data_IF_116275760669
#
_entry.id   IF_116275760669
#
_cell.length_a   1.000
_cell.length_b   1.000
_cell.length_c   1.000
_cell.angle_alpha   90.00
_cell.angle_beta   90.00
_cell.angle_gamma   90.00
#
_symmetry.space_group_name_H-M   'P 1'
#
loop_
_entity.id
_entity.type
_entity.pdbx_description
1 polymer ?
#
# COMPACT_ATOMS: atom_id res chain seq x y z
N UNK A 1 0.98 15.39 -1.49
CA UNK A 1 2.37 15.79 -0.76
C UNK A 1 2.73 13.91 -1.74
N UNK A 2 3.73 14.28 -2.67
CA UNK A 2 4.24 13.35 -3.69
C UNK A 2 5.25 12.26 -2.61
N UNK A 3 5.55 11.47 -2.10
CA UNK A 3 6.34 10.67 -1.60
C UNK A 3 7.17 10.93 -2.83
N UNK A 4 9.09 10.80 -1.69
CA UNK A 4 10.27 10.85 -2.17
C UNK A 4 10.42 9.24 -2.97
N UNK A 5 11.21 9.42 -4.27
CA UNK A 5 11.29 8.31 -4.99
C UNK A 5 12.03 7.04 -4.08
N UNK A 6 11.35 6.25 -4.37
CA UNK A 6 12.21 4.79 -2.87
C UNK A 6 13.91 5.00 -3.63
N UNK A 7 14.63 5.15 -5.25
CA UNK A 7 15.84 5.32 -5.14
C UNK A 7 16.44 6.55 -4.46
N UNK A 8 15.90 7.79 -3.89
CA UNK A 8 16.55 8.55 -3.08
C UNK A 8 16.78 8.13 -1.62
N UNK A 9 15.54 7.35 -1.19
CA UNK A 9 16.10 6.38 0.11
C UNK A 9 16.82 5.81 0.06
N UNK A 10 16.77 4.71 -1.02
CA UNK A 10 17.96 3.94 -0.92
C UNK A 10 19.35 4.59 -0.94
N UNK A 11 19.11 5.53 -1.98
CA UNK A 11 20.54 6.38 -1.61
C UNK A 11 20.68 6.70 -0.33
N UNK A 12 20.29 7.72 0.37
CA UNK A 12 20.65 7.85 1.53
C UNK A 12 20.79 7.40 2.70
N UNK A 13 20.04 5.55 2.50
CA UNK A 13 20.75 4.51 3.44
C UNK A 13 21.90 4.46 3.04
N UNK A 14 22.49 4.42 2.20
CA UNK A 14 23.58 3.57 1.28
C UNK A 14 24.68 4.26 1.86
N UNK A 15 24.60 5.57 1.92
CA UNK A 15 25.68 6.50 2.14
C UNK A 15 25.57 6.92 3.71
N UNK A 16 24.40 6.57 4.34
CA UNK A 16 25.04 6.36 5.79
C UNK A 16 25.64 5.01 6.29
N UNK A 17 25.43 4.27 5.78
CA UNK A 17 25.95 2.88 6.15
C UNK A 17 27.31 3.22 5.83
N UNK A 18 28.00 3.60 4.45
CA UNK A 18 28.56 3.69 4.23
C UNK A 18 30.03 4.95 4.58
N UNK A 19 29.20 5.03 5.71
CA UNK A 19 29.50 6.04 6.59
C UNK A 19 30.18 7.25 6.07
N UNK A 20 29.50 7.87 4.89
CA UNK A 20 29.81 9.10 4.07
C UNK A 20 29.60 10.93 4.57
N UNK A 21 28.96 10.78 6.11
CA UNK A 21 28.75 12.14 6.41
C UNK A 21 27.61 11.19 7.70
N UNK A 22 27.46 12.90 8.34
CA UNK A 22 26.51 12.54 9.56
C UNK A 22 25.50 13.13 8.49
N UNK A 23 23.77 12.95 8.90
CA UNK A 23 22.94 12.73 9.09
C UNK A 23 22.46 14.14 8.42
N UNK A 24 23.08 15.23 8.64
CA UNK A 24 22.87 16.79 8.74
C UNK A 24 23.72 17.15 6.85
N UNK A 25 24.96 16.26 6.30
CA UNK A 25 25.31 16.33 5.34
C UNK A 25 24.94 15.32 4.64
N UNK A 26 24.16 14.23 4.73
CA UNK A 26 23.62 13.65 4.32
C UNK A 26 22.23 14.45 3.61
N UNK A 27 21.61 14.93 4.65
CA UNK A 27 20.39 15.90 4.07
C UNK A 27 20.72 17.30 3.09
N UNK A 28 21.52 17.73 3.35
CA UNK A 28 22.57 18.56 2.39
C UNK A 28 22.60 17.90 1.11
N UNK A 29 23.11 17.26 1.19
CA UNK A 29 23.86 16.55 0.01
C UNK A 29 22.53 15.94 -1.51
N UNK A 30 21.70 15.44 -0.69
CA UNK A 30 20.42 14.86 -1.23
C UNK A 30 19.33 16.19 -1.35
N UNK A 31 19.42 17.39 -0.91
CA UNK A 31 18.69 18.25 -0.62
C UNK A 31 17.41 17.74 -0.33
N UNK A 32 17.59 16.99 0.75
CA UNK A 32 16.38 17.10 1.90
C UNK A 32 16.16 17.13 3.06
N UNK A 33 15.04 17.37 3.93
CA UNK A 33 15.22 17.59 5.10
C UNK A 33 16.00 16.65 6.33
N UNK A 34 16.71 17.31 7.36
CA UNK A 34 17.15 16.57 8.43
C UNK A 34 16.33 15.40 9.28
N UNK A 35 15.24 15.94 9.27
CA UNK A 35 13.89 15.04 9.58
C UNK A 35 13.51 13.68 8.75
N UNK A 36 13.67 13.95 7.35
CA UNK A 36 13.26 12.45 6.54
C UNK A 36 14.55 11.94 6.93
N UNK A 37 15.91 12.02 6.63
CA UNK A 37 16.75 11.32 7.06
C UNK A 37 16.64 10.80 8.19
N UNK A 38 16.19 11.44 9.45
CA UNK A 38 16.27 10.82 10.29
C UNK A 38 15.13 9.70 10.76
N UNK A 39 13.81 10.25 10.04
CA UNK A 39 12.69 9.40 9.92
C UNK A 39 12.65 8.00 9.21
N UNK A 40 13.89 8.18 7.98
CA UNK A 40 14.08 7.02 7.21
C UNK A 40 15.00 5.72 7.71
N UNK A 41 16.29 6.67 8.25
CA UNK A 41 17.02 5.96 9.03
C UNK A 41 16.45 5.14 10.34
N UNK A 42 15.80 5.90 11.30
CA UNK A 42 14.86 5.00 12.03
C UNK A 42 13.97 3.71 12.00
N UNK A 43 13.46 4.39 10.49
CA UNK A 43 12.22 2.97 10.32
C UNK A 43 13.16 2.25 9.64
N UNK A 44 14.17 2.35 8.99
CA UNK A 44 15.34 0.64 8.42
C UNK A 44 15.80 0.24 9.78
N UNK A 45 16.07 0.98 10.65
CA UNK A 45 16.54 -0.01 12.52
C UNK A 45 15.29 -0.63 12.66
N UNK A 46 13.79 -0.25 13.16
CA UNK A 46 12.93 -1.11 13.32
C UNK A 46 12.23 -1.45 12.59
N UNK A 47 12.24 -1.29 11.11
CA UNK A 47 11.15 -2.32 10.09
C UNK A 47 11.96 -3.28 9.02
N UNK A 48 13.13 -2.66 9.15
CA UNK A 48 14.22 -3.08 8.01
C UNK A 48 14.53 -2.74 6.79
N UNK A 49 12.89 -1.92 6.22
CA UNK A 49 12.38 -1.58 5.38
C UNK A 49 12.98 -0.01 4.90
N UNK A 50 13.43 0.04 3.86
CA UNK A 50 13.29 1.69 3.23
C UNK A 50 12.11 2.05 2.62
N UNK A 51 11.62 1.26 2.12
CA UNK A 51 10.12 1.12 1.21
C UNK A 51 9.03 2.08 1.40
N UNK A 52 8.35 2.99 1.20
CA UNK A 52 7.27 3.55 0.93
C UNK A 52 6.27 2.28 1.83
N UNK A 53 5.58 2.65 2.61
CA UNK A 53 4.56 2.09 3.01
C UNK A 53 3.55 2.52 1.73
N UNK A 54 3.14 1.24 1.33
CA UNK A 54 2.28 1.21 0.05
C UNK A 54 1.07 2.26 0.24
N UNK A 55 1.59 3.04 -0.81
CA UNK A 55 0.12 4.16 -0.85
C UNK A 55 -1.15 2.70 -1.49
N UNK A 56 -1.18 1.91 -1.10
CA UNK A 56 -2.67 1.49 -1.57
C UNK A 56 -3.86 2.18 -0.52
N UNK A 57 -4.30 3.14 -1.20
CA UNK A 57 -5.72 3.80 -0.67
C UNK A 57 -6.39 2.93 -0.47
N UNK A 58 -7.27 2.52 1.17
CA UNK A 58 -8.54 2.05 0.85
C UNK A 58 -8.31 1.58 1.93
N UNK A 59 -8.83 1.81 3.65
CA UNK A 59 -9.09 0.34 4.81
C UNK A 59 -8.93 -0.94 4.18
N UNK A 60 -8.59 -1.44 4.51
CA UNK A 60 -8.78 -3.15 4.89
C UNK A 60 -10.02 -3.71 4.61
N UNK A 61 -10.53 -3.39 3.28
CA UNK A 61 -11.48 -3.85 3.07
C UNK A 61 -11.89 -5.79 3.45
N UNK A 62 -13.28 -5.86 4.03
CA UNK A 62 -13.21 -7.08 4.24
C UNK A 62 -13.25 -8.19 3.65
N UNK A 63 -13.52 -7.28 2.00
CA UNK A 63 -13.04 -8.37 1.18
C UNK A 63 -11.33 -8.08 0.38
N UNK A 64 -10.39 -8.04 1.20
CA UNK A 64 -8.92 -8.27 0.58
C UNK A 64 -9.01 -9.59 0.92
N UNK A 65 -8.91 -10.03 1.95
CA UNK A 65 -8.53 -11.87 2.17
C UNK A 65 -9.47 -12.90 1.27
N UNK A 66 -10.72 -12.34 0.56
CA UNK A 66 -12.20 -12.53 -0.11
C UNK A 66 -11.98 -12.34 -1.70
N UNK A 67 -10.57 -11.41 -2.03
CA UNK A 67 -10.56 -10.94 -3.44
C UNK A 67 -10.43 -11.83 -4.36
N UNK A 68 -10.11 -12.99 -4.28
CA UNK A 68 -9.74 -14.09 -5.37
C UNK A 68 -11.35 -14.66 -5.93
N UNK A 69 -11.82 -14.96 -4.14
CA UNK A 69 -13.20 -15.44 -4.35
C UNK A 69 -14.13 -14.51 -5.13
N UNK A 70 -14.17 -13.36 -4.59
CA UNK A 70 -15.10 -12.45 -5.14
C UNK A 70 -14.71 -12.54 -7.12
N UNK A 71 -13.31 -12.62 -7.05
CA UNK A 71 -13.45 -12.19 -8.83
C UNK A 71 -13.53 -13.58 -9.28
N UNK A 72 -13.60 -14.57 -8.64
CA UNK A 72 -14.14 -16.12 -8.97
C UNK A 72 -15.51 -16.55 -9.06
N UNK A 73 -16.19 -15.44 -8.12
CA UNK A 73 -17.97 -15.58 -8.57
C UNK A 73 -18.48 -14.53 -9.56
N UNK A 74 -18.01 -13.29 -10.05
CA UNK A 74 -17.90 -12.68 -11.00
C UNK A 74 -17.35 -12.92 -12.36
N UNK A 75 -16.39 -13.95 -12.22
CA UNK A 75 -16.14 -14.55 -13.63
C UNK A 75 -17.04 -15.96 -13.98
N UNK A 76 -17.75 -16.39 -12.41
CA UNK A 76 -18.67 -17.35 -12.95
C UNK A 76 -19.89 -16.86 -13.30
N UNK A 77 -20.44 -15.78 -13.07
CA UNK A 77 -21.31 -15.43 -12.81
C UNK A 77 -21.15 -13.71 -13.21
N UNK A 78 -20.71 -13.41 -14.69
CA UNK A 78 -20.46 -12.45 -15.21
C UNK A 78 -21.61 -11.61 -15.74
N UNK A 79 -22.79 -11.94 -16.05
CA UNK A 79 -24.14 -11.67 -16.18
C UNK A 79 -24.69 -11.20 -14.85
N UNK A 80 -24.13 -11.53 -13.71
CA UNK A 80 -25.23 -10.93 -12.61
C UNK A 80 -25.17 -9.60 -12.66
N UNK A 81 -25.95 -8.84 -11.80
CA UNK A 81 -26.17 -7.71 -11.65
C UNK A 81 -25.26 -7.63 -10.47
N UNK A 82 -24.47 -6.15 -10.05
CA UNK A 82 -24.19 -5.98 -8.87
C UNK A 82 -24.74 -5.97 -7.78
N UNK A 83 -26.22 -6.00 -7.38
CA UNK A 83 -26.89 -6.39 -6.13
C UNK A 83 -27.26 -7.69 -6.24
N UNK A 84 -27.01 -8.85 -7.01
CA UNK A 84 -26.92 -10.18 -7.52
C UNK A 84 -25.57 -10.94 -6.80
N UNK A 85 -24.65 -10.59 -7.10
CA UNK A 85 -23.26 -10.16 -6.95
C UNK A 85 -22.81 -10.04 -5.15
N UNK A 86 -23.50 -9.42 -4.82
CA UNK A 86 -23.99 -8.34 -3.05
C UNK A 86 -24.79 -9.98 -2.28
N UNK A 87 -25.90 -10.45 -2.83
CA UNK A 87 -26.43 -11.09 -2.31
C UNK A 87 -25.95 -12.38 -2.38
N UNK A 88 -25.14 -12.93 -3.22
CA UNK A 88 -24.63 -14.03 -3.52
C UNK A 88 -23.01 -14.74 -2.16
N UNK A 89 -22.73 -13.16 -2.14
CA UNK A 89 -21.33 -12.72 -1.60
C UNK A 89 -21.89 -12.88 0.39
N UNK A 90 -23.09 -12.61 0.13
CA UNK A 90 -23.64 -12.71 1.95
C UNK A 90 -23.90 -14.17 1.95
N UNK A 91 -25.06 -14.70 1.06
CA UNK A 91 -24.97 -16.04 1.36
C UNK A 91 -24.17 -16.89 1.12
N UNK A 92 -22.47 -17.04 0.58
CA UNK A 92 -21.42 -18.08 0.36
C UNK A 92 -20.78 -17.14 1.88
N UNK A 93 -19.91 -16.21 1.59
CA UNK A 93 -18.93 -15.58 2.66
C UNK A 93 -19.43 -15.27 3.79
N UNK A 94 -20.87 -14.89 3.99
CA UNK A 94 -21.71 -13.74 5.31
C UNK A 94 -20.84 -12.71 5.11
N UNK A 95 -20.52 -11.84 3.93
CA UNK A 95 -19.78 -10.61 4.10
C UNK A 95 -21.20 -10.05 3.43
N UNK A 96 -21.49 -8.61 4.09
CA UNK A 96 -22.42 -7.97 3.24
C UNK A 96 -21.69 -6.70 3.06
N UNK A 97 -21.42 -6.99 1.79
CA UNK A 97 -20.96 -5.68 1.00
C UNK A 97 -21.92 -4.71 0.00
N UNK A 98 -21.85 -3.36 -0.06
CA UNK A 98 -22.78 -2.62 -0.51
C UNK A 98 -22.22 -3.13 -2.59
N UNK A 99 -23.31 -2.53 -3.42
CA UNK A 99 -22.44 -2.48 -5.04
C UNK A 99 -21.59 -1.93 -4.83
N UNK A 100 -21.51 -0.68 -4.60
CA UNK A 100 -20.66 0.45 -4.31
C UNK A 100 -19.18 -0.07 -4.11
N UNK A 101 -19.43 -1.10 -3.17
CA UNK A 101 -18.00 -1.48 -3.08
C UNK A 101 -17.41 -2.69 -3.50
N UNK A 102 -18.11 -3.30 -4.08
CA UNK A 102 -18.17 -4.50 -5.05
C UNK A 102 -17.27 -3.80 -6.42
N UNK A 103 -18.56 -2.94 -6.73
CA UNK A 103 -17.47 -2.27 -7.86
C UNK A 103 -16.40 -2.01 -7.98
N UNK A 104 -16.04 -0.85 -6.84
CA UNK A 104 -14.62 -0.60 -7.14
C UNK A 104 -13.95 -1.65 -6.59
N UNK A 105 -13.83 -2.35 -5.92
CA UNK A 105 -12.66 -3.75 -6.08
C UNK A 105 -12.84 -4.69 -7.59
N UNK A 106 -14.11 -4.57 -8.18
CA UNK A 106 -13.85 -4.92 -9.79
C UNK A 106 -12.96 -3.88 -10.43
N UNK A 107 -13.19 -2.58 -10.10
CA UNK A 107 -12.24 -1.52 -11.00
C UNK A 107 -10.67 -1.67 -10.17
N UNK A 108 -10.19 -1.93 -9.32
CA UNK A 108 -9.06 -1.92 -9.04
C UNK A 108 -8.08 -3.16 -9.58
#
# INVERSE_FOLDING_TARGET
MKAYSVDLRQKVVDAYEQQEGSQRELAKRFKVSPNFVRLLLKRQQTEGTIEPKPHTGGFDSKLANHHDLVKQLVEQDNDATLEELCAQLEQQVQIQVSPSTLCRTLHS
#
